data_IF_530015760444
#
_entry.id   IF_530015760444
#
_cell.length_a   1.000
_cell.length_b   1.000
_cell.length_c   1.000
_cell.angle_alpha   90.00
_cell.angle_beta   90.00
_cell.angle_gamma   90.00
#
_symmetry.space_group_name_H-M   'P 1'
#
loop_
_entity.id
_entity.type
_entity.pdbx_description
1 polymer ?
#
# COMPACT_ATOMS: atom_id res chain seq x y z
N UNK A 1 38.72 -0.10 1.75
CA UNK A 1 37.93 -0.13 2.46
C UNK A 1 38.42 -1.20 3.87
N UNK A 2 38.40 -0.64 4.84
CA UNK A 2 38.66 -1.01 6.14
C UNK A 2 37.93 -3.01 6.28
N UNK A 3 38.73 -3.67 6.82
CA UNK A 3 38.10 -4.90 6.91
C UNK A 3 37.01 -4.98 8.06
N UNK A 4 37.13 -4.01 9.10
CA UNK A 4 36.07 -3.78 9.94
C UNK A 4 34.62 -3.38 9.01
N UNK A 5 35.01 -2.17 8.59
CA UNK A 5 33.53 -1.93 7.38
C UNK A 5 32.85 -2.77 6.61
N UNK A 6 33.98 -4.12 5.95
CA UNK A 6 33.11 -5.24 5.26
C UNK A 6 32.55 -5.95 6.34
N UNK A 7 32.72 -6.44 7.47
CA UNK A 7 32.54 -7.18 8.45
C UNK A 7 31.19 -6.62 8.96
N UNK A 8 30.86 -5.50 8.89
CA UNK A 8 30.06 -4.89 9.86
C UNK A 8 28.98 -5.21 8.70
N UNK A 9 29.07 -4.53 7.48
CA UNK A 9 27.73 -4.97 6.49
C UNK A 9 27.37 -6.21 6.03
N UNK A 10 28.55 -6.97 6.01
CA UNK A 10 28.29 -9.18 6.30
C UNK A 10 26.79 -8.90 7.48
N UNK A 11 27.08 -8.76 8.61
CA UNK A 11 26.51 -8.97 9.68
C UNK A 11 25.14 -7.99 9.60
N UNK A 12 25.00 -6.85 9.47
CA UNK A 12 24.29 -6.08 8.91
C UNK A 12 23.02 -7.27 7.92
N UNK A 13 23.68 -7.69 6.48
CA UNK A 13 23.17 -8.59 5.50
C UNK A 13 22.39 -9.80 6.04
N UNK A 14 22.95 -10.36 6.64
CA UNK A 14 22.84 -11.68 8.03
C UNK A 14 21.85 -11.31 8.78
N UNK A 15 21.69 -10.44 9.31
CA UNK A 15 20.39 -10.12 10.70
C UNK A 15 19.17 -9.48 9.68
N UNK A 16 19.64 -9.14 8.24
CA UNK A 16 17.98 -9.03 7.31
C UNK A 16 17.95 -10.02 6.86
N UNK A 17 18.74 -10.64 6.82
CA UNK A 17 18.19 -11.54 5.44
C UNK A 17 16.55 -12.41 5.72
N UNK A 18 16.69 -13.24 6.98
CA UNK A 18 15.71 -13.70 7.36
C UNK A 18 14.40 -12.84 7.18
N UNK A 19 14.46 -11.66 7.31
CA UNK A 19 13.18 -10.17 7.44
C UNK A 19 12.83 -10.23 5.67
N UNK A 20 13.90 -9.98 5.27
CA UNK A 20 14.22 -10.37 3.22
C UNK A 20 12.98 -11.61 3.24
N UNK A 21 13.81 -13.01 3.66
CA UNK A 21 12.95 -14.17 2.82
C UNK A 21 11.54 -13.62 3.51
N UNK A 22 11.52 -13.13 4.73
CA UNK A 22 9.54 -13.80 5.27
C UNK A 22 9.16 -12.86 4.02
N UNK A 23 9.23 -11.55 3.98
CA UNK A 23 8.51 -10.73 2.92
C UNK A 23 8.25 -11.42 1.75
N UNK A 24 9.42 -11.51 1.03
CA UNK A 24 9.89 -12.42 -0.50
C UNK A 24 8.40 -13.29 -0.15
N UNK A 25 8.61 -14.28 0.83
CA UNK A 25 7.91 -15.32 1.13
C UNK A 25 6.84 -15.05 0.70
N UNK A 26 6.36 -14.66 1.62
CA UNK A 26 4.14 -14.09 2.04
C UNK A 26 3.90 -13.35 0.92
N UNK A 27 4.67 -12.12 0.53
CA UNK A 27 3.89 -11.29 -0.72
C UNK A 27 3.89 -11.87 -2.08
N UNK A 28 5.26 -13.28 -2.58
CA UNK A 28 4.56 -13.87 -3.67
C UNK A 28 3.56 -14.78 -3.10
N UNK A 29 3.30 -15.66 -1.78
CA UNK A 29 1.51 -16.30 -1.93
C UNK A 29 0.89 -15.44 -2.37
N UNK A 30 0.39 -13.99 -1.63
CA UNK A 30 -0.03 -13.00 -2.05
C UNK A 30 -0.39 -13.08 -3.39
N UNK A 31 0.70 -13.05 -4.08
CA UNK A 31 0.83 -12.56 -5.92
C UNK A 31 0.15 -14.14 -6.22
N UNK A 32 0.19 -14.84 -5.42
CA UNK A 32 -0.20 -16.40 -6.75
C UNK A 32 -1.72 -16.47 -6.45
N UNK A 33 -1.85 -16.19 -4.86
CA UNK A 33 -3.32 -15.84 -4.50
C UNK A 33 -4.36 -15.12 -4.99
N UNK A 34 -3.66 -13.68 -5.65
CA UNK A 34 -4.28 -13.06 -6.65
C UNK A 34 -4.40 -13.36 -8.15
N UNK A 35 -3.62 -14.13 -8.63
CA UNK A 35 -3.36 -14.43 -10.19
C UNK A 35 -3.30 -15.72 -10.52
N UNK A 36 -3.25 -16.98 -9.59
CA UNK A 36 -3.12 -18.03 -10.41
C UNK A 36 -5.51 -18.79 -10.20
N UNK A 37 -5.63 -18.03 -8.91
CA UNK A 37 -7.37 -18.36 -8.65
C UNK A 37 -8.25 -17.73 -10.19
N UNK A 38 -7.81 -16.32 -10.18
CA UNK A 38 -8.44 -15.64 -11.39
C UNK A 38 -8.19 -16.53 -12.77
N UNK A 39 -6.53 -16.75 -13.14
CA UNK A 39 -6.63 -17.17 -14.42
C UNK A 39 -7.68 -18.69 -14.45
N UNK A 40 -7.29 -19.84 -13.24
CA UNK A 40 -8.18 -20.48 -13.36
C UNK A 40 -10.16 -20.74 -13.64
N UNK A 41 -10.58 -19.53 -13.23
CA UNK A 41 -11.22 -18.75 -12.84
C UNK A 41 -12.27 -19.13 -14.80
N UNK A 42 -10.89 -18.04 -15.22
CA UNK A 42 -11.37 -17.35 -16.55
C UNK A 42 -11.55 -18.52 -17.81
N UNK A 43 -10.14 -19.27 -17.74
CA UNK A 43 -10.08 -20.51 -18.39
C UNK A 43 -11.09 -22.34 -18.25
N UNK A 44 -11.15 -22.13 -16.98
CA UNK A 44 -12.21 -23.76 -16.74
C UNK A 44 -13.56 -23.57 -16.47
N UNK A 45 -14.03 -22.10 -15.76
CA UNK A 45 -15.44 -22.25 -16.06
C UNK A 45 -15.90 -21.51 -16.59
N UNK A 46 -17.74 -22.16 -17.23
CA UNK A 46 -18.07 -21.51 -18.28
C UNK A 46 -18.22 -19.42 -18.07
N UNK A 47 -18.81 -19.00 -18.87
CA UNK A 47 -19.15 -17.48 -19.39
C UNK A 47 -17.71 -17.08 -17.97
N UNK A 48 -16.84 -17.44 -18.03
CA UNK A 48 -15.36 -17.03 -17.34
C UNK A 48 -15.41 -16.68 -15.77
N UNK A 49 -16.50 -17.83 -15.45
CA UNK A 49 -17.50 -17.79 -13.45
C UNK A 49 -18.00 -16.38 -13.20
N UNK A 50 -18.60 -15.45 -14.28
CA UNK A 50 -19.61 -14.31 -13.91
C UNK A 50 -20.43 -15.05 -13.70
N UNK A 51 -21.53 -15.82 -14.08
CA UNK A 51 -22.42 -16.46 -13.88
C UNK A 51 -22.70 -16.95 -12.21
N UNK A 52 -21.25 -17.31 -11.79
CA UNK A 52 -21.20 -17.99 -10.49
C UNK A 52 -20.13 -16.89 -9.00
N UNK A 53 -19.73 -16.35 -9.97
CA UNK A 53 -18.89 -15.20 -8.74
C UNK A 53 -18.83 -13.75 -8.54
N UNK A 54 -19.84 -13.07 -9.86
CA UNK A 54 -19.86 -11.75 -10.24
C UNK A 54 -21.01 -11.21 -8.78
N UNK A 55 -20.82 -9.93 -8.40
CA UNK A 55 -21.47 -9.28 -7.41
C UNK A 55 -22.69 -8.57 -8.44
N UNK A 56 -23.75 -9.23 -7.93
CA UNK A 56 -25.14 -9.02 -8.63
C UNK A 56 -25.86 -8.83 -7.93
N UNK A 57 -27.68 -8.46 -8.21
CA UNK A 57 -28.47 -8.74 -7.20
C UNK A 57 -28.77 -9.47 -6.47
N UNK A 58 -28.96 -10.88 -6.85
CA UNK A 58 -28.98 -12.47 -7.03
C UNK A 58 -27.70 -12.74 -6.17
N UNK A 59 -26.63 -12.43 -6.07
CA UNK A 59 -25.21 -13.04 -6.09
C UNK A 59 -24.48 -11.93 -4.97
N UNK A 60 -24.87 -11.95 -3.63
CA UNK A 60 -24.02 -10.76 -2.68
C UNK A 60 -23.05 -11.59 -2.03
N UNK A 61 -22.92 -12.76 -2.40
CA UNK A 61 -21.45 -13.36 -2.17
C UNK A 61 -20.76 -12.80 -2.95
N UNK A 62 -21.03 -12.37 -4.22
CA UNK A 62 -19.91 -11.46 -5.09
C UNK A 62 -19.46 -10.64 -4.50
N UNK A 63 -19.56 -9.67 -3.17
CA UNK A 63 -18.57 -9.32 -2.30
C UNK A 63 -17.24 -9.47 -1.99
N UNK A 64 -17.48 -11.08 -1.89
CA UNK A 64 -16.19 -11.72 -1.64
C UNK A 64 -15.26 -12.14 -2.65
N UNK A 65 -16.15 -12.64 -3.63
CA UNK A 65 -15.95 -13.29 -5.06
C UNK A 65 -15.51 -12.93 -6.25
N UNK A 66 -15.96 -11.57 -6.58
CA UNK A 66 -15.94 -11.25 -7.91
C UNK A 66 -14.44 -10.48 -8.37
N UNK A 67 -13.47 -10.55 -7.61
CA UNK A 67 -12.22 -10.38 -7.97
C UNK A 67 -11.51 -11.21 -8.54
N UNK A 68 -12.18 -12.75 -8.44
CA UNK A 68 -11.89 -13.90 -9.36
C UNK A 68 -12.76 -13.90 -10.76
N UNK A 69 -13.62 -13.43 -11.02
CA UNK A 69 -14.11 -13.53 -12.40
C UNK A 69 -13.89 -11.95 -12.80
N UNK A 70 -13.91 -12.52 -14.73
CA UNK A 70 -13.02 -10.79 -15.62
C UNK A 70 -14.25 -11.34 -17.00
N UNK A 71 -14.56 -10.44 -17.63
CA UNK A 71 -15.13 -9.88 -18.67
C UNK A 71 -14.76 -10.28 -20.01
N UNK A 72 -13.70 -9.75 -20.32
CA UNK A 72 -12.94 -10.56 -21.46
C UNK A 72 -11.41 -10.97 -20.71
N UNK A 73 -10.24 -10.97 -21.57
CA UNK A 73 -9.28 -11.52 -21.74
C UNK A 73 -8.13 -10.20 -21.59
N UNK A 74 -8.50 -9.04 -22.45
CA UNK A 74 -8.10 -7.68 -21.85
C UNK A 74 -8.05 -6.95 -20.28
N UNK A 75 -9.51 -7.21 -20.07
CA UNK A 75 -9.61 -7.11 -18.55
C UNK A 75 -8.78 -7.71 -17.58
N UNK A 76 -8.49 -9.20 -17.64
CA UNK A 76 -7.82 -9.87 -16.78
C UNK A 76 -6.40 -9.88 -16.92
N UNK A 77 -6.14 -9.82 -18.35
CA UNK A 77 -4.59 -8.94 -18.52
C UNK A 77 -3.85 -7.90 -17.65
N UNK A 78 -4.77 -6.89 -17.63
CA UNK A 78 -4.22 -5.59 -17.86
C UNK A 78 -4.63 -5.45 -15.82
N UNK A 79 -5.52 -6.49 -15.22
CA UNK A 79 -5.51 -6.70 -13.53
C UNK A 79 -4.16 -7.36 -13.02
N UNK A 80 -3.70 -8.46 -13.75
CA UNK A 80 -2.66 -9.23 -13.58
C UNK A 80 -1.58 -8.52 -13.80
N UNK A 81 -1.34 -7.92 -14.53
CA UNK A 81 0.23 -6.97 -14.78
C UNK A 81 0.17 -6.24 -13.83
N UNK A 82 -0.95 -5.46 -13.99
CA UNK A 82 -1.27 -3.97 -12.80
C UNK A 82 -1.10 -4.66 -11.30
N UNK A 83 -1.46 -5.58 -11.02
CA UNK A 83 -1.17 -6.45 -9.54
C UNK A 83 0.38 -6.76 -9.43
N UNK A 84 0.68 -7.71 -10.79
CA UNK A 84 2.46 -7.92 -10.96
C UNK A 84 3.18 -6.91 -10.32
N UNK A 85 3.14 -5.46 -10.79
CA UNK A 85 3.69 -4.58 -11.01
C UNK A 85 3.26 -3.74 -9.42
N UNK A 86 2.32 -3.92 -8.92
CA UNK A 86 2.14 -3.34 -8.04
C UNK A 86 2.71 -3.78 -6.65
N UNK A 87 2.38 -5.22 -6.54
CA UNK A 87 2.96 -5.86 -5.36
C UNK A 87 4.28 -5.60 -5.55
N UNK A 88 4.88 -6.08 -6.70
CA UNK A 88 6.28 -5.68 -6.88
C UNK A 88 6.60 -4.19 -6.06
N UNK A 89 6.44 -3.24 -6.39
CA UNK A 89 7.00 -1.95 -5.68
C UNK A 89 6.76 -1.81 -4.30
N UNK A 90 5.64 -2.49 -3.78
CA UNK A 90 5.13 -2.55 -2.44
C UNK A 90 6.02 -3.59 -1.13
N UNK A 91 6.54 -4.48 -2.34
CA UNK A 91 7.75 -5.21 -1.86
C UNK A 91 9.22 -5.02 -1.68
N UNK A 92 9.59 -4.01 -3.05
CA UNK A 92 10.72 -2.97 -2.94
C UNK A 92 11.08 -2.33 -1.83
N UNK A 93 9.92 -1.46 -2.02
CA UNK A 93 9.25 -0.05 -0.68
C UNK A 93 9.32 -0.79 0.65
N UNK A 94 9.01 -1.91 0.82
CA UNK A 94 8.99 -2.75 2.18
C UNK A 94 10.32 -2.77 2.54
N UNK A 95 11.11 -3.34 1.60
CA UNK A 95 12.45 -3.58 2.08
C UNK A 95 12.95 -2.31 2.03
N UNK A 96 13.06 -1.10 1.71
CA UNK A 96 14.06 -0.35 1.64
C UNK A 96 13.64 0.37 3.07
N UNK A 97 12.12 0.43 3.54
CA UNK A 97 11.72 1.04 4.93
C UNK A 97 12.57 0.49 5.67
N UNK A 98 12.44 -1.08 5.54
CA UNK A 98 13.00 -2.01 6.92
C UNK A 98 14.84 -1.77 6.79
N UNK A 99 15.31 -1.56 5.76
CA UNK A 99 16.73 -1.38 5.68
C UNK A 99 17.05 0.15 6.31
N UNK A 100 15.79 1.07 5.84
CA UNK A 100 16.66 2.57 6.40
C UNK A 100 16.37 2.49 7.88
N UNK A 101 15.57 2.07 8.30
CA UNK A 101 14.72 1.93 9.96
C UNK A 101 15.64 1.09 10.40
N UNK A 102 16.18 0.47 10.37
CA UNK A 102 17.80 -0.66 10.47
C UNK A 102 18.81 0.52 11.18
N UNK A 103 18.91 1.42 10.69
CA UNK A 103 19.85 1.96 10.61
C UNK A 103 20.26 2.74 12.20
N UNK A 104 18.80 3.10 12.73
CA UNK A 104 18.47 3.89 13.86
C UNK A 104 17.62 2.90 14.98
N UNK A 105 16.56 1.81 14.27
CA UNK A 105 16.30 0.98 15.16
C UNK A 105 16.63 -0.53 14.83
N UNK A 106 17.46 -1.39 15.65
CA UNK A 106 17.93 -2.61 15.37
C UNK A 106 16.90 -3.73 15.10
N UNK A 107 16.03 -3.24 16.51
CA UNK A 107 15.23 -4.69 16.79
C UNK A 107 13.78 -4.23 15.31
N UNK A 108 13.60 -5.46 14.45
CA UNK A 108 12.28 -4.87 13.66
C UNK A 108 11.52 -6.02 13.27
N UNK A 109 11.49 -7.13 14.56
CA UNK A 109 11.05 -8.45 14.16
C UNK A 109 9.40 -8.07 14.28
N UNK A 110 8.39 -7.30 15.24
CA UNK A 110 7.72 -6.88 15.02
C UNK A 110 6.50 -5.54 13.92
N UNK A 111 7.85 -5.25 13.38
CA UNK A 111 7.28 -4.23 12.39
C UNK A 111 7.12 -4.56 10.93
N UNK A 112 8.01 -5.95 10.48
CA UNK A 112 7.35 -6.31 9.28
C UNK A 112 6.02 -7.20 9.29
N UNK A 113 5.58 -7.99 10.29
CA UNK A 113 4.67 -8.50 10.78
C UNK A 113 3.10 -7.75 10.73
N UNK A 114 3.80 -6.77 11.17
CA UNK A 114 2.68 -5.57 11.40
C UNK A 114 2.32 -5.41 9.61
N UNK A 115 3.46 -4.96 9.09
CA UNK A 115 3.60 -4.25 7.16
C UNK A 115 2.64 -5.27 6.39
N UNK A 116 3.23 -6.66 6.78
CA UNK A 116 2.65 -7.90 6.17
C UNK A 116 0.70 -7.88 6.47
N UNK A 117 0.41 -7.68 7.97
CA UNK A 117 -1.02 -8.17 8.22
C UNK A 117 -1.59 -6.50 7.53
N UNK A 118 -1.14 -5.36 7.75
CA UNK A 118 -1.46 -3.93 7.21
C UNK A 118 -1.69 -4.26 5.63
N UNK A 119 -0.85 -4.70 4.94
CA UNK A 119 -1.07 -5.59 3.46
C UNK A 119 -2.17 -6.48 3.19
N UNK A 120 -1.97 -7.44 4.12
CA UNK A 120 -3.54 -8.33 3.84
C UNK A 120 -4.84 -7.83 4.14
N UNK A 121 -4.86 -6.64 5.50
CA UNK A 121 -6.25 -5.99 5.00
C UNK A 121 -6.61 -4.76 4.42
N UNK A 122 -5.47 -4.38 3.38
CA UNK A 122 -5.68 -3.77 2.72
C UNK A 122 -6.68 -4.39 1.20
N UNK A 123 -5.73 -5.53 1.52
CA UNK A 123 -6.41 -6.55 -0.36
C UNK A 123 -7.85 -6.97 0.52
N UNK A 124 -8.15 -7.24 1.81
CA UNK A 124 -9.45 -7.94 2.23
C UNK A 124 -10.53 -6.64 2.04
N UNK A 125 -9.92 -5.10 2.54
CA UNK A 125 -10.98 -3.82 3.00
C UNK A 125 -11.59 -3.56 1.39
N UNK A 126 -10.38 -3.47 0.67
CA UNK A 126 -10.18 -2.75 -0.46
C UNK A 126 -10.93 -3.45 -1.83
N UNK A 127 -11.35 -5.03 -1.43
CA UNK A 127 -12.36 -5.53 -1.71
C UNK A 127 -13.97 -5.43 -1.20
N UNK A 128 -13.98 -6.09 -0.14
CA UNK A 128 -15.45 -5.87 0.63
C UNK A 128 -15.97 -4.44 0.68
N UNK A 129 -15.13 -3.52 0.93
CA UNK A 129 -15.71 -1.80 1.29
C UNK A 129 -16.65 -1.34 0.38
N UNK A 130 -16.00 -1.23 -1.17
CA UNK A 130 -16.15 -0.87 -2.37
C UNK A 130 -17.77 -1.92 -2.68
N UNK A 131 -16.91 -2.89 -2.79
CA UNK A 131 -18.52 -3.90 -2.99
C UNK A 131 -19.62 -3.51 -2.38
N UNK A 132 -19.52 -3.51 -1.35
CA UNK A 132 -20.56 -3.24 -0.40
C UNK A 132 -21.49 -2.42 -0.94
N UNK A 133 -20.65 -1.07 -1.11
CA UNK A 133 -21.13 0.18 -1.63
C UNK A 133 -21.78 0.05 -2.86
N UNK A 134 -21.20 -0.68 -3.81
CA UNK A 134 -22.04 -0.93 -5.35
C UNK A 134 -23.31 -1.90 -5.26
N UNK A 135 -23.28 -3.16 -4.29
CA UNK A 135 -23.90 -3.89 -3.96
C UNK A 135 -25.42 -2.64 -3.35
N UNK A 136 -25.21 -1.98 -2.40
CA UNK A 136 -26.12 -1.08 -1.97
C UNK A 136 -26.48 -0.38 -2.76
N UNK A 137 -25.89 -0.24 -3.98
CA UNK A 137 -26.53 0.71 -4.93
C UNK A 137 -27.38 0.39 -6.02
N UNK A 138 -26.73 -0.78 -6.04
CA UNK A 138 -27.63 -1.83 -6.60
C UNK A 138 -29.20 -2.17 -5.66
N UNK A 139 -29.15 -2.40 -5.38
CA UNK A 139 -30.72 -2.72 -4.27
C UNK A 139 -31.06 -0.89 -4.70
N UNK A 140 -30.86 0.15 -4.20
CA UNK A 140 -31.31 1.92 -4.45
C UNK A 140 -31.74 1.80 -5.38
N UNK A 141 -31.27 1.76 -6.19
CA UNK A 141 -31.20 2.20 -7.68
C UNK A 141 -31.73 1.21 -8.46
N UNK A 142 -32.17 0.12 -8.15
CA UNK A 142 -32.99 -0.87 -9.10
C UNK A 142 -31.93 -1.43 -9.97
N UNK A 143 -30.45 -1.45 -10.00
CA UNK A 143 -29.50 -1.89 -11.31
C UNK A 143 -29.57 -3.63 -11.46
N UNK A 144 -30.76 -3.65 -11.07
CA UNK A 144 -30.76 -5.82 -11.11
C UNK A 144 -30.04 -6.15 -12.42
N UNK A 145 -29.78 -5.98 -13.72
CA UNK A 145 -28.64 -6.00 -14.46
C UNK A 145 -27.41 -5.64 -14.76
N UNK A 146 -26.83 -4.90 -13.54
CA UNK A 146 -25.65 -4.49 -12.86
C UNK A 146 -24.90 -6.00 -12.53
N UNK A 147 -23.69 -6.18 -13.09
CA UNK A 147 -22.85 -7.53 -12.36
C UNK A 147 -21.27 -6.27 -12.32
N UNK A 148 -20.97 -6.87 -11.18
CA UNK A 148 -19.06 -6.11 -11.40
C UNK A 148 -18.65 -7.22 -10.87
N UNK A 149 -17.56 -7.34 -11.12
CA UNK A 149 -16.37 -8.16 -11.87
C UNK A 149 -15.29 -7.35 -11.57
N UNK A 150 -14.14 -8.64 -11.47
CA UNK A 150 -12.74 -8.02 -11.40
C UNK A 150 -11.67 -7.73 -10.24
N UNK A 151 -10.41 -7.57 -10.22
CA UNK A 151 -9.62 -7.56 -9.21
C UNK A 151 -9.00 -6.17 -9.51
N UNK A 152 -9.34 -5.56 -10.08
CA UNK A 152 -8.96 -4.07 -10.15
C UNK A 152 -9.19 -3.23 -8.49
N UNK A 153 -10.97 -3.31 -7.84
CA UNK A 153 -11.05 -3.18 -6.70
C UNK A 153 -9.66 -3.25 -5.82
N UNK A 154 -8.95 -4.87 -5.79
CA UNK A 154 -7.76 -4.81 -5.13
C UNK A 154 -6.60 -3.52 -5.59
N UNK A 155 -6.00 -3.71 -6.84
CA UNK A 155 -5.30 -3.16 -7.30
C UNK A 155 -5.15 -1.72 -7.28
N UNK A 156 -6.48 -1.31 -7.10
CA UNK A 156 -6.67 0.26 -6.62
C UNK A 156 -6.21 0.93 -5.27
N UNK A 157 -6.60 -0.33 -4.38
CA UNK A 157 -6.56 -0.75 -3.32
C UNK A 157 -5.32 -0.70 -2.59
N UNK A 158 -4.46 -1.52 -3.13
CA UNK A 158 -2.89 -1.50 -3.39
C UNK A 158 -2.13 0.00 -3.75
N UNK A 159 -2.55 0.18 -4.40
CA UNK A 159 -2.49 1.76 -5.17
C UNK A 159 -2.60 2.73 -3.99
N UNK A 160 -3.61 2.85 -3.47
CA UNK A 160 -3.69 3.97 -2.75
C UNK A 160 -2.64 3.18 -1.17
N UNK A 161 -2.39 2.23 -0.94
CA UNK A 161 -1.59 2.13 0.06
C UNK A 161 -0.36 2.38 -0.27
N UNK A 162 0.15 1.82 -1.22
CA UNK A 162 1.49 2.61 -2.14
C UNK A 162 1.80 3.73 -2.22
N UNK A 163 0.94 4.29 -2.85
CA UNK A 163 1.14 6.28 -3.07
C UNK A 163 1.63 6.84 -2.26
N UNK A 164 0.77 7.14 -0.81
CA UNK A 164 1.17 8.12 0.04
C UNK A 164 1.53 6.98 1.36
N UNK A 165 0.99 5.87 1.32
CA UNK A 165 1.05 4.98 2.79
C UNK A 165 2.67 4.55 2.76
N UNK A 166 2.92 3.93 2.10
CA UNK A 166 4.58 3.51 2.06
C UNK A 166 5.33 4.28 1.53
N UNK A 167 5.15 4.96 0.49
CA UNK A 167 6.27 5.92 0.17
C UNK A 167 6.43 7.10 1.29
N UNK A 168 5.60 7.87 1.61
CA UNK A 168 5.75 8.40 3.04
C UNK A 168 6.45 7.56 4.17
N UNK A 169 6.34 6.23 4.33
CA UNK A 169 7.08 5.58 5.68
C UNK A 169 8.34 5.87 4.98
N UNK A 170 8.84 5.54 3.97
CA UNK A 170 10.30 5.00 3.11
C UNK A 170 10.78 6.58 3.65
N UNK A 171 10.33 7.21 2.79
CA UNK A 171 10.71 9.00 2.72
C UNK A 171 11.06 9.25 4.03
N UNK A 172 10.49 9.04 5.54
CA UNK A 172 10.60 9.71 6.74
C UNK A 172 11.91 8.82 7.07
N UNK A 173 11.93 7.20 7.23
CA UNK A 173 12.75 6.88 7.75
C UNK A 173 13.71 6.81 6.50
N UNK A 174 13.94 7.02 6.06
CA UNK A 174 15.41 7.77 4.62
C UNK A 174 15.72 9.30 5.87
N UNK A 175 14.73 9.74 5.73
CA UNK A 175 15.22 10.97 6.54
C UNK A 175 16.08 11.28 7.82
N UNK A 176 14.86 10.41 8.56
CA UNK A 176 16.07 9.89 9.90
C UNK A 176 17.27 9.17 10.27
N UNK A 177 17.08 8.41 8.98
CA UNK A 177 18.58 7.58 8.84
C UNK A 177 19.83 8.70 8.13
N UNK A 178 19.32 9.85 7.29
CA UNK A 178 20.27 10.92 7.17
C UNK A 178 20.39 11.80 8.68
N UNK A 179 19.88 12.24 9.05
CA UNK A 179 19.60 12.92 10.47
C UNK A 179 20.54 12.24 11.23
N UNK A 180 20.49 10.84 11.20
CA UNK A 180 21.24 10.05 12.69
C UNK A 180 23.04 9.48 12.08
N UNK A 181 23.24 9.50 10.44
CA UNK A 181 24.52 9.76 9.91
C UNK A 181 25.00 11.09 10.02
N UNK A 182 24.59 11.88 10.13
CA UNK A 182 24.81 13.60 10.49
C UNK A 182 25.42 13.76 11.37
N UNK A 183 24.22 13.57 12.13
CA UNK A 183 24.48 13.79 13.90
C UNK A 183 25.50 13.11 14.38
N UNK A 184 26.13 11.73 14.30
CA UNK A 184 27.16 10.83 14.45
C UNK A 184 28.20 10.87 14.06
N UNK A 185 28.36 12.19 12.67
CA UNK A 185 29.62 12.58 12.11
C UNK A 185 30.17 13.33 13.20
N UNK A 186 31.52 12.89 13.14
CA UNK A 186 32.50 13.89 13.63
C UNK A 186 33.19 15.11 12.89
N UNK A 187 32.98 15.17 11.77
CA UNK A 187 33.32 15.64 10.99
C UNK A 187 32.31 17.25 10.37
N UNK A 188 31.03 17.07 10.39
CA UNK A 188 30.17 18.19 9.60
C UNK A 188 29.94 19.32 10.61
N UNK A 189 30.29 19.73 10.90
CA UNK A 189 30.14 21.43 11.55
C UNK A 189 28.62 22.10 11.25
N UNK A 190 28.23 22.29 9.52
CA UNK A 190 27.40 22.53 9.32
C UNK A 190 25.99 22.02 9.22
N UNK A 191 26.18 20.42 9.49
CA UNK A 191 25.11 19.76 9.57
C UNK A 191 24.25 19.48 10.82
N UNK A 192 25.76 20.14 12.20
CA UNK A 192 24.88 20.21 13.37
C UNK A 192 24.35 21.64 13.23
N UNK A 193 24.42 22.42 12.53
CA UNK A 193 23.89 23.80 12.56
C UNK A 193 22.47 23.62 12.06
N UNK A 194 22.35 22.79 11.12
CA UNK A 194 20.89 22.73 9.99
C UNK A 194 19.88 21.80 10.81
N UNK A 195 20.52 20.89 11.83
CA UNK A 195 19.56 19.89 12.57
C UNK A 195 19.17 20.81 13.79
N UNK A 196 20.11 21.42 14.10
CA UNK A 196 19.62 22.78 15.50
C UNK A 196 18.35 23.94 14.54
N UNK A 197 18.36 23.80 13.52
CA UNK A 197 17.72 24.86 13.05
C UNK A 197 16.43 24.00 12.64
N UNK A 198 16.51 23.02 12.20
CA UNK A 198 15.37 22.10 11.96
C UNK A 198 14.33 21.96 13.64
N UNK A 199 15.31 21.42 14.42
CA UNK A 199 14.64 21.25 15.94
C UNK A 199 13.57 22.68 16.02
N UNK A 200 14.66 23.77 15.75
CA UNK A 200 13.77 25.17 16.06
C UNK A 200 12.77 25.77 15.10
N UNK A 201 12.76 24.84 13.77
CA UNK A 201 11.05 25.00 12.93
C UNK A 201 10.77 24.41 13.54
N UNK A 202 10.47 23.49 14.18
CA UNK A 202 9.81 22.17 14.55
C UNK A 202 9.32 22.96 16.03
N UNK A 203 10.19 23.26 16.75
CA UNK A 203 9.38 24.19 17.71
C UNK A 203 8.81 25.59 17.30
N UNK A 204 9.01 26.19 16.65
CA UNK A 204 8.52 27.51 16.40
C UNK A 204 6.95 26.87 15.46
N UNK A 205 7.09 25.80 15.29
CA UNK A 205 5.53 25.83 14.14
C UNK A 205 4.50 25.49 15.00
N UNK A 206 4.44 24.73 16.63
CA UNK A 206 4.28 24.22 17.05
C UNK A 206 4.24 23.01 16.77
N UNK A 207 4.53 22.32 15.43
CA UNK A 207 4.27 20.96 15.01
C UNK A 207 5.09 19.92 16.09
N UNK A 208 4.24 19.06 17.00
CA UNK A 208 4.53 18.33 18.34
C UNK A 208 5.67 17.23 17.54
N UNK A 209 5.76 16.86 16.56
CA UNK A 209 6.89 16.24 16.22
C UNK A 209 7.03 15.67 14.63
N UNK A 210 7.80 15.20 13.86
CA UNK A 210 8.01 14.74 12.61
C UNK A 210 6.71 13.67 11.95
N UNK A 211 6.27 13.48 12.83
CA UNK A 211 4.94 12.93 12.24
C UNK A 211 3.50 13.78 12.08
N UNK A 212 3.66 15.52 12.95
CA UNK A 212 2.25 16.64 12.24
C UNK A 212 3.21 16.72 10.64
N UNK A 213 4.36 17.27 10.32
CA UNK A 213 4.94 17.32 8.98
C UNK A 213 4.61 16.36 8.28
N UNK A 214 4.46 14.77 8.86
CA UNK A 214 4.14 13.72 7.75
C UNK A 214 2.20 13.83 7.55
N UNK A 215 2.07 14.20 8.34
CA UNK A 215 -0.01 14.45 8.03
C UNK A 215 -0.09 15.37 7.12
N UNK A 216 0.69 16.66 7.39
CA UNK A 216 0.57 17.83 6.44
C UNK A 216 1.12 17.42 5.26
N UNK A 217 2.31 16.39 4.88
CA UNK A 217 2.75 15.87 3.08
C UNK A 217 1.29 15.13 2.89
N UNK A 218 1.22 14.08 3.58
CA UNK A 218 -0.19 13.22 3.49
C UNK A 218 -0.77 13.85 2.95
N UNK A 219 -1.44 14.93 3.63
CA UNK A 219 -2.75 15.86 3.53
C UNK A 219 -2.61 16.73 1.68
N UNK A 220 -1.44 17.27 1.81
CA UNK A 220 -0.94 17.85 0.75
C UNK A 220 -0.73 16.91 -0.66
N UNK A 221 0.03 15.94 -0.35
CA UNK A 221 -0.16 15.25 -1.65
C UNK A 221 -1.58 14.26 -2.08
N UNK A 222 -2.72 14.03 -0.93
CA UNK A 222 -3.40 13.28 -1.41
C UNK A 222 -4.44 14.62 -1.95
N UNK A 223 -4.18 15.95 -1.05
CA UNK A 223 -4.67 17.09 -2.34
C UNK A 223 -4.32 17.24 -3.83
N UNK A 224 -3.10 17.10 -3.81
CA UNK A 224 -2.43 17.36 -5.36
C UNK A 224 -2.99 16.50 -5.99
N UNK A 225 -3.18 15.53 -5.57
CA UNK A 225 -2.65 13.81 -6.42
C UNK A 225 -5.08 13.45 -6.94
N UNK A 226 -5.60 13.76 -5.78
CA UNK A 226 -6.95 13.18 -6.08
C UNK A 226 -7.56 14.50 -6.92
N UNK A 227 -7.06 16.07 -7.02
CA UNK A 227 -7.61 16.49 -7.81
C UNK A 227 -6.77 16.91 -9.47
N UNK A 228 -5.94 16.13 -9.43
CA UNK A 228 -5.63 15.69 -11.03
C UNK A 228 -6.30 15.68 -11.90
N UNK A 229 -5.93 15.83 -13.13
CA UNK A 229 -6.68 15.52 -14.61
C UNK A 229 -6.30 13.71 -14.75
N UNK A 230 -4.97 13.53 -14.19
CA UNK A 230 -4.06 12.42 -14.60
C UNK A 230 -4.72 11.21 -13.57
N UNK A 231 -5.34 11.79 -12.09
CA UNK A 231 -5.68 10.79 -11.08
C UNK A 231 -7.41 10.46 -11.82
N UNK A 232 -7.79 11.27 -12.20
CA UNK A 232 -9.60 10.90 -12.86
C UNK A 232 -9.23 10.35 -13.64
N UNK A 233 -8.41 10.26 -15.01
CA UNK A 233 -8.08 9.65 -16.23
C UNK A 233 -7.74 7.90 -15.66
N UNK A 234 -6.85 7.83 -14.15
CA UNK A 234 -6.72 6.94 -13.80
C UNK A 234 -7.42 5.94 -13.19
N UNK A 235 -8.20 6.75 -12.43
CA UNK A 235 -9.41 5.97 -11.93
C UNK A 235 -10.31 5.31 -12.90
N UNK A 236 -10.38 5.80 -14.09
CA UNK A 236 -11.46 5.72 -15.28
C UNK A 236 -12.75 6.24 -15.14
N UNK A 237 -12.43 7.61 -14.90
CA UNK A 237 -13.16 8.86 -15.37
C UNK A 237 -13.60 8.92 -17.03
N UNK A 238 -14.63 9.22 -17.37
CA UNK A 238 -14.64 9.00 -18.72
C UNK A 238 -14.83 7.72 -19.30
N UNK A 239 -14.59 7.12 -18.76
CA UNK A 239 -14.94 5.41 -19.77
C UNK A 239 -16.05 4.60 -18.96
N UNK A 240 -16.43 4.13 -19.86
CA UNK A 240 -18.37 4.14 -19.93
C UNK A 240 -18.29 2.63 -18.94
N UNK A 241 -17.61 1.90 -19.67
CA UNK A 241 -17.41 0.57 -18.45
C UNK A 241 -17.01 0.36 -17.34
N UNK A 242 -16.17 1.17 -16.95
CA UNK A 242 -15.42 1.44 -15.25
C UNK A 242 -15.99 1.77 -14.40
N UNK A 243 -16.31 0.82 -13.68
CA UNK A 243 -16.60 1.29 -11.87
C UNK A 243 -15.37 2.05 -10.93
N UNK A 244 -15.80 3.39 -11.83
CA UNK A 244 -15.19 4.74 -11.67
C UNK A 244 -15.36 5.16 -9.64
N UNK A 245 -16.39 4.53 -9.48
CA UNK A 245 -16.58 4.80 -7.70
C UNK A 245 -16.04 3.83 -6.63
N UNK A 246 -16.03 2.27 -7.41
CA UNK A 246 -15.58 1.27 -6.56
C UNK A 246 -14.05 1.77 -6.23
N UNK A 247 -13.21 2.26 -7.72
CA UNK A 247 -11.69 2.43 -8.10
C UNK A 247 -11.66 3.44 -7.00
N UNK A 248 -12.35 4.15 -6.60
CA UNK A 248 -12.33 5.77 -5.78
C UNK A 248 -12.03 5.39 -4.11
N UNK A 249 -13.16 4.51 -4.13
CA UNK A 249 -13.46 3.96 -2.58
C UNK A 249 -11.87 2.71 -2.29
N UNK A 250 -12.17 2.41 -3.15
CA UNK A 250 -10.88 1.21 -3.32
C UNK A 250 -9.39 2.18 -2.82
N UNK A 251 -9.15 2.70 -3.48
CA UNK A 251 -7.82 3.63 -3.46
C UNK A 251 -7.90 4.23 -2.27
N UNK A 252 -8.79 4.92 -1.70
CA UNK A 252 -9.03 5.88 -0.21
C UNK A 252 -8.84 4.80 0.70
N UNK A 253 -9.73 3.51 0.92
CA UNK A 253 -9.49 2.01 1.71
C UNK A 253 -8.03 1.90 2.27
N UNK A 254 -7.01 2.08 0.73
CA UNK A 254 -5.77 1.42 0.63
C UNK A 254 -4.95 2.70 1.60
N UNK A 255 -5.23 4.08 1.32
CA UNK A 255 -4.84 5.16 1.50
C UNK A 255 -4.62 5.10 2.94
N UNK A 256 -6.16 5.24 3.83
CA UNK A 256 -6.41 5.30 5.02
C UNK A 256 -6.11 4.39 6.01
N UNK A 257 -5.83 2.99 5.18
CA UNK A 257 -5.29 2.09 6.27
C UNK A 257 -4.14 1.46 6.52
N UNK A 258 -3.53 2.64 5.19
CA UNK A 258 -1.65 2.53 5.68
C UNK A 258 -1.81 3.65 7.19
N UNK A 259 -2.17 4.90 6.52
CA UNK A 259 -2.94 5.74 7.76
C UNK A 259 -2.54 5.81 9.41
N UNK A 260 -4.21 4.78 9.39
CA UNK A 260 -4.37 3.97 10.73
C UNK A 260 -2.90 3.79 11.12
N UNK A 261 -2.25 2.44 10.52
CA UNK A 261 -1.59 1.63 11.06
C UNK A 261 -0.19 2.69 11.48
N UNK A 262 0.11 3.52 11.38
CA UNK A 262 1.69 4.78 10.97
C UNK A 262 0.92 5.64 12.86
N UNK A 263 -0.04 6.00 12.74
CA UNK A 263 -0.74 6.74 14.16
C UNK A 263 -0.74 5.88 15.42
N UNK A 264 -1.31 4.60 15.23
CA UNK A 264 -1.97 3.61 16.47
C UNK A 264 -0.40 3.36 16.85
N UNK A 265 0.67 2.83 16.02
CA UNK A 265 1.49 2.51 16.55
C UNK A 265 2.51 3.47 17.78
N UNK A 266 1.92 5.06 17.44
CA UNK A 266 2.65 6.17 18.30
C UNK A 266 2.43 5.81 19.95
N UNK A 267 1.05 4.92 20.10
CA UNK A 267 1.13 4.46 21.34
C UNK A 267 0.90 3.59 22.30
N UNK A 268 1.68 2.67 21.53
CA UNK A 268 2.34 1.01 22.16
C UNK A 268 4.15 1.52 22.60
N UNK A 269 4.43 2.49 21.65
CA UNK A 269 5.57 3.15 22.35
C UNK A 269 5.92 4.31 23.41
N UNK A 270 4.64 4.52 23.99
CA UNK A 270 4.68 5.80 24.69
C UNK A 270 4.13 5.06 26.49
N UNK A 271 3.71 3.75 26.34
CA UNK A 271 3.45 2.84 27.39
C UNK A 271 5.15 1.90 27.49
#
# INVERSE_FOLDING_TARGET
MCRKGKERIIRYFIELWPLIKYILRNMLIVCLVLIIPPLITFYLLPDHGESIFSLAYNRPWGILTSWLTHKNYEHLCTNIEGTIFTVALIMTFTIAFLVFKKFYKPQLAAEHKLLFRVFAYVIILSQIIPSLVELALIYYLHLWNRKCCGASLILYGLRGYFDIGLLSLVSTALLEAIYIIIKDSPRISTAKLWTRTLNRVLKRTKLASVYSLYCLLFMTLFLLTVLSKDFLKFIGYGMSQVDVLGHFIAYFVGLTTAFIVMLFKKREFLK
#
